data_IF_645331233909
#
_entry.id   IF_645331233909
#
_cell.length_a   1.000
_cell.length_b   1.000
_cell.length_c   1.000
_cell.angle_alpha   90.00
_cell.angle_beta   90.00
_cell.angle_gamma   90.00
#
_symmetry.space_group_name_H-M   'P 1'
#
loop_
_entity.id
_entity.type
_entity.pdbx_description
1 polymer ?
#
# COMPACT_ATOMS: atom_id res chain seq x y z
N UNK A 1 5.99 -1.77 19.16
CA UNK A 1 5.04 -0.22 18.51
C UNK A 1 3.94 -0.86 18.81
N UNK A 2 2.51 -0.39 19.15
CA UNK A 2 1.37 -1.26 19.04
C UNK A 2 0.65 -1.93 18.15
N UNK A 3 0.72 -1.32 16.94
CA UNK A 3 -0.09 -1.27 16.17
C UNK A 3 1.35 -1.34 14.69
N UNK A 4 1.42 -3.02 13.88
CA UNK A 4 2.24 -3.12 13.10
C UNK A 4 1.81 -3.63 12.04
N UNK A 5 2.93 -3.88 10.83
CA UNK A 5 3.07 -5.06 10.15
C UNK A 5 3.76 -6.25 10.48
N UNK A 6 3.40 -7.71 10.04
CA UNK A 6 4.61 -8.81 9.67
C UNK A 6 4.38 -9.28 8.30
N UNK A 7 4.94 -10.08 7.43
CA UNK A 7 4.87 -10.98 6.79
C UNK A 7 5.24 -9.66 5.78
N UNK A 8 5.36 -8.73 5.46
CA UNK A 8 5.20 -7.75 4.58
C UNK A 8 5.93 -8.62 2.83
N UNK A 9 4.78 -9.00 2.04
CA UNK A 9 5.50 -9.24 0.50
C UNK A 9 4.74 -8.16 -0.16
N UNK A 10 5.68 -7.16 -0.68
CA UNK A 10 5.13 -6.03 -1.83
C UNK A 10 5.23 -6.68 -3.23
N UNK A 11 4.15 -6.64 -3.82
CA UNK A 11 3.44 -7.15 -5.12
C UNK A 11 3.11 -6.08 -6.14
N UNK A 12 2.90 -6.43 -7.71
CA UNK A 12 2.68 -5.61 -8.37
C UNK A 12 1.46 -4.60 -8.82
N UNK A 13 1.02 -5.48 -7.82
CA UNK A 13 -0.93 -5.13 -7.85
C UNK A 13 -1.12 -4.26 -6.22
N UNK A 14 -0.31 -4.33 -5.17
CA UNK A 14 -0.56 -4.05 -3.99
C UNK A 14 0.19 -4.17 -3.03
N UNK A 15 0.25 -4.76 -2.09
CA UNK A 15 1.14 -5.32 -0.88
C UNK A 15 0.19 -6.27 -0.05
N UNK A 16 0.52 -7.48 0.84
CA UNK A 16 0.28 -8.57 1.61
C UNK A 16 0.53 -8.70 2.45
N UNK A 17 0.23 -8.09 3.34
CA UNK A 17 0.46 -8.45 5.19
C UNK A 17 -0.32 -8.56 6.20
N UNK A 18 0.34 -9.34 7.61
CA UNK A 18 -0.43 -9.19 8.73
C UNK A 18 -0.37 -7.83 9.38
N UNK A 19 -2.04 -7.06 9.35
CA UNK A 19 -1.96 -6.50 10.73
C UNK A 19 -1.56 -7.02 11.99
N UNK A 20 -0.82 -6.05 12.78
CA UNK A 20 -1.50 -6.75 13.93
C UNK A 20 -1.05 -5.73 15.47
N UNK A 21 -2.43 -5.81 16.11
CA UNK A 21 -2.92 -4.78 17.27
C UNK A 21 -2.25 -5.40 18.56
N UNK A 22 -1.64 -5.31 19.61
CA UNK A 22 -1.39 -5.51 20.98
C UNK A 22 -2.86 -5.35 21.28
N UNK A 23 -2.76 -6.49 22.35
CA UNK A 23 -4.03 -7.06 22.84
C UNK A 23 -5.55 -7.15 22.16
N UNK A 24 -5.95 -7.29 20.88
CA UNK A 24 -6.53 -7.29 19.62
C UNK A 24 -6.82 -8.73 19.22
N UNK A 25 -5.22 -8.54 18.69
CA UNK A 25 -4.94 -9.93 17.85
C UNK A 25 -4.19 -9.31 16.39
N UNK A 26 -4.25 -10.29 15.79
CA UNK A 26 -3.79 -10.03 13.86
C UNK A 26 -4.87 -10.57 12.85
N UNK A 27 -4.72 -10.05 11.96
CA UNK A 27 -5.81 -10.08 10.93
C UNK A 27 -4.66 -10.24 9.72
N UNK A 28 -5.27 -10.81 8.39
CA UNK A 28 -4.51 -10.46 7.02
C UNK A 28 -5.30 -9.67 6.32
N UNK A 29 -4.52 -8.60 5.58
CA UNK A 29 -4.37 -7.42 4.75
C UNK A 29 -4.17 -7.79 3.17
N UNK A 30 -4.59 -7.49 2.42
CA UNK A 30 -4.49 -7.42 0.69
C UNK A 30 -4.65 -5.75 0.67
N UNK A 31 -3.94 -5.46 0.48
CA UNK A 31 -3.59 -3.90 0.18
C UNK A 31 -3.42 -3.60 -1.08
N UNK A 32 -4.61 -2.66 -1.62
CA UNK A 32 -4.86 -2.67 -3.22
C UNK A 32 -3.39 -1.37 -3.81
N UNK A 33 -2.90 -0.92 -2.53
CA UNK A 33 -1.65 -0.24 -3.12
C UNK A 33 -0.38 -0.38 -2.96
N UNK A 34 0.50 0.46 -3.96
CA UNK A 34 2.01 0.09 -4.24
C UNK A 34 2.81 0.58 -3.26
N UNK A 35 4.17 0.24 -2.77
CA UNK A 35 5.16 0.49 -2.15
C UNK A 35 5.16 0.21 -0.50
N UNK A 36 6.16 0.05 0.52
CA UNK A 36 6.12 0.04 1.54
C UNK A 36 5.85 1.20 2.37
N UNK A 37 5.50 2.22 1.71
CA UNK A 37 5.10 3.50 2.59
C UNK A 37 3.29 3.10 2.33
N UNK A 38 2.95 2.61 1.91
CA UNK A 38 1.78 2.40 1.83
C UNK A 38 0.85 1.38 2.95
N UNK A 39 1.72 0.31 3.31
CA UNK A 39 1.82 -0.17 4.38
C UNK A 39 2.02 0.65 5.99
N UNK A 40 2.78 0.92 5.75
CA UNK A 40 2.91 2.24 6.81
C UNK A 40 1.72 3.37 7.15
N UNK A 41 1.31 3.44 5.95
CA UNK A 41 -0.23 4.43 6.27
C UNK A 41 -1.53 3.64 6.60
N UNK A 42 -1.60 2.26 6.10
CA UNK A 42 -2.54 1.31 6.23
C UNK A 42 -2.32 0.83 8.34
N UNK A 43 -1.13 0.99 8.45
CA UNK A 43 -1.07 0.40 9.78
C UNK A 43 -0.85 1.92 10.96
N UNK A 44 -1.37 3.05 10.24
CA UNK A 44 -1.53 4.51 11.13
C UNK A 44 -3.00 4.59 10.85
N UNK A 45 -3.57 4.29 9.82
CA UNK A 45 -5.05 4.31 9.47
C UNK A 45 -5.73 3.11 10.53
N UNK A 46 -5.60 1.72 10.69
CA UNK A 46 -5.56 0.95 11.56
C UNK A 46 -5.64 1.70 12.79
N UNK A 47 -4.60 1.91 13.17
CA UNK A 47 -4.35 2.66 14.34
C UNK A 47 -5.67 3.79 14.75
N UNK A 48 -5.81 4.59 13.60
CA UNK A 48 -7.35 5.71 13.91
C UNK A 48 -8.43 5.35 13.87
N UNK A 49 -8.22 4.22 13.51
CA UNK A 49 -9.89 3.30 13.39
C UNK A 49 -10.33 2.39 14.16
N UNK A 50 -9.15 1.59 15.42
CA UNK A 50 -9.62 1.03 15.99
C UNK A 50 -9.52 1.50 17.35
N UNK A 51 -8.88 2.59 17.73
CA UNK A 51 -9.23 3.50 18.23
C UNK A 51 -10.49 4.15 18.58
N UNK A 52 -11.24 4.32 17.39
CA UNK A 52 -12.61 4.96 17.73
C UNK A 52 -13.63 4.08 17.29
N UNK A 53 -13.45 2.91 17.74
CA UNK A 53 -14.68 1.54 17.81
C UNK A 53 -14.26 0.58 16.67
N UNK A 54 -13.70 0.55 15.51
CA UNK A 54 -13.75 -0.07 14.85
C UNK A 54 -13.25 -1.72 14.84
N UNK A 55 -14.17 -2.35 14.37
CA UNK A 55 -13.69 -4.14 15.14
C UNK A 55 -12.46 -4.29 13.51
N UNK A 56 -11.69 -5.38 13.55
CA UNK A 56 -10.60 -5.42 12.70
C UNK A 56 -11.17 -6.10 11.72
N UNK A 57 -12.61 -6.17 11.61
CA UNK A 57 -12.67 -6.99 10.16
C UNK A 57 -13.72 -5.94 9.58
N UNK A 58 -13.77 -4.94 9.93
CA UNK A 58 -14.04 -3.34 9.39
C UNK A 58 -12.78 -2.63 8.91
N UNK A 59 -11.99 -2.86 9.88
CA UNK A 59 -10.62 -2.26 9.33
C UNK A 59 -9.96 -3.10 8.11
N UNK A 60 -9.94 -4.11 8.20
CA UNK A 60 -9.82 -5.21 6.64
C UNK A 60 -10.90 -4.71 5.83
N UNK A 61 -11.87 -4.41 5.53
CA UNK A 61 -12.72 -4.20 4.75
C UNK A 61 -12.72 -2.74 4.42
N UNK A 62 -12.07 -1.88 5.10
CA UNK A 62 -11.73 -0.58 4.43
C UNK A 62 -10.94 -0.26 3.83
N UNK A 63 -9.65 -1.23 4.36
CA UNK A 63 -8.08 -0.94 3.72
C UNK A 63 -8.30 -1.80 2.42
N UNK A 64 -8.67 -2.94 2.20
CA UNK A 64 -8.87 -3.69 1.09
C UNK A 64 -9.85 -2.99 -0.06
N UNK A 65 -10.72 -1.92 0.12
CA UNK A 65 -11.43 -1.35 -0.36
C UNK A 65 -10.43 -0.43 -1.24
N UNK A 66 -10.07 -0.52 -2.19
CA UNK A 66 -9.88 -0.31 -3.60
C UNK A 66 -10.44 1.08 -4.04
N UNK A 67 -9.56 2.15 -3.65
CA UNK A 67 -9.78 3.61 -4.44
C UNK A 67 -9.11 3.97 -5.06
N UNK A 68 -9.59 4.76 -6.58
CA UNK A 68 -8.29 4.90 -7.62
C UNK A 68 -8.34 6.45 -7.59
N UNK A 69 -6.71 6.81 -6.78
CA UNK A 69 -6.71 7.91 -6.48
C UNK A 69 -5.57 8.06 -7.71
N UNK A 70 -5.65 9.10 -8.55
CA UNK A 70 -5.04 9.61 -9.52
C UNK A 70 -3.93 10.47 -8.99
N UNK A 71 -2.28 10.08 -10.12
CA UNK A 71 -1.11 10.55 -9.65
C UNK A 71 -0.45 10.69 -7.90
N UNK A 72 -1.09 8.96 -7.47
CA UNK A 72 -0.38 8.67 -6.78
C UNK A 72 -0.25 7.01 -7.07
N UNK A 73 1.32 6.26 -7.56
CA UNK A 73 1.64 5.44 -8.29
C UNK A 73 0.26 4.50 -8.90
N UNK A 74 -0.31 5.04 -9.67
CA UNK A 74 -1.77 4.81 -9.90
C UNK A 74 -1.38 4.10 -11.51
N UNK A 75 -1.90 2.88 -11.55
CA UNK A 75 -1.56 1.94 -13.17
C UNK A 75 -2.66 2.27 -14.02
N UNK A 76 -1.73 2.35 -15.03
CA UNK A 76 -2.50 3.09 -16.64
C UNK A 76 -1.71 1.53 -17.24
N UNK A 77 -2.94 0.87 -17.65
CA UNK A 77 -2.38 0.07 -18.71
C UNK A 77 -2.46 0.65 -20.12
N UNK A 78 -1.46 0.70 -20.93
CA UNK A 78 -1.15 1.63 -22.43
C UNK A 78 -1.19 0.26 -23.70
N UNK A 79 -0.43 -0.55 -23.49
CA UNK A 79 -1.09 -1.68 -23.88
C UNK A 79 -0.17 -3.16 -23.11
N UNK A 80 -0.18 -4.00 -23.51
CA UNK A 80 -0.18 -5.42 -23.18
C UNK A 80 1.80 -5.46 -22.16
N UNK A 81 2.43 -4.99 -23.16
CA UNK A 81 3.77 -4.48 -22.93
C UNK A 81 4.12 -3.59 -21.89
N UNK A 82 3.35 -2.37 -21.87
CA UNK A 82 3.86 -1.11 -21.33
C UNK A 82 2.66 -0.45 -20.60
N UNK A 83 3.17 -0.78 -19.32
CA UNK A 83 2.63 -0.52 -17.84
C UNK A 83 3.42 1.44 -17.70
N UNK A 84 2.52 2.22 -17.44
CA UNK A 84 2.36 3.16 -17.01
C UNK A 84 2.21 3.82 -14.97
N UNK A 85 3.09 4.04 -14.48
CA UNK A 85 2.77 4.19 -13.06
C UNK A 85 2.53 5.89 -12.79
N UNK A 86 1.62 6.45 -12.94
CA UNK A 86 1.06 8.04 -12.79
C UNK A 86 1.00 7.97 -10.96
N UNK A 87 2.38 8.96 -10.83
CA UNK A 87 2.45 9.45 -9.83
C UNK A 87 2.92 11.48 -9.57
N UNK A 88 2.19 11.32 -10.44
CA UNK A 88 2.41 12.94 -11.01
C UNK A 88 1.35 13.77 -9.36
N UNK A 89 1.07 13.53 -8.69
CA UNK A 89 0.39 14.59 -7.83
C UNK A 89 1.51 15.18 -6.89
N UNK A 90 2.64 14.79 -6.59
CA UNK A 90 3.26 15.52 -5.58
C UNK A 90 5.14 14.47 -5.74
N UNK A 91 5.75 15.30 -5.61
CA UNK A 91 7.17 15.04 -5.29
C UNK A 91 8.15 15.55 -4.43
N UNK A 92 8.75 14.92 -3.50
CA UNK A 92 9.40 15.04 -2.68
C UNK A 92 10.42 14.05 -2.75
N UNK A 93 11.89 14.11 -2.21
CA UNK A 93 12.70 13.43 -1.92
C UNK A 93 12.35 12.17 -1.40
N UNK A 94 11.51 11.73 -0.42
CA UNK A 94 10.93 10.07 0.25
C UNK A 94 9.99 9.99 -0.92
N UNK A 95 9.37 10.47 -1.43
CA UNK A 95 8.31 9.51 -2.67
C UNK A 95 8.91 9.71 -3.58
N UNK A 96 9.96 9.73 -3.95
CA UNK A 96 10.90 9.63 -5.44
C UNK A 96 11.41 7.99 -5.46
N UNK A 97 12.32 8.31 -3.63
CA UNK A 97 12.75 7.17 -3.54
C UNK A 97 11.92 6.17 -3.42
N UNK A 98 10.56 6.47 -2.69
CA UNK A 98 9.27 4.93 -2.84
C UNK A 98 8.79 5.15 -4.00
N UNK A 99 9.41 5.63 -5.19
CA UNK A 99 8.71 5.21 -6.57
C UNK A 99 9.99 4.87 -7.16
N UNK A 100 10.97 4.85 -7.02
CA UNK A 100 12.11 4.06 -8.07
C UNK A 100 11.86 2.86 -6.92
N UNK A 101 11.84 2.59 -5.90
CA UNK A 101 11.48 0.90 -5.09
C UNK A 101 10.29 0.12 -5.49
N UNK A 102 9.32 0.76 -5.87
CA UNK A 102 8.14 0.20 -6.35
C UNK A 102 8.51 -0.09 -8.24
N UNK A 103 9.38 1.07 -8.98
CA UNK A 103 9.76 0.20 -10.27
C UNK A 103 10.27 -0.77 -10.20
N UNK A 104 11.52 -0.62 -9.40
CA UNK A 104 12.81 -2.09 -9.30
C UNK A 104 11.68 -3.21 -8.47
N UNK A 105 10.84 -3.47 -8.62
CA UNK A 105 9.73 -4.45 -8.23
C UNK A 105 8.99 -5.25 -9.96
N UNK A 106 9.28 -4.58 -10.47
CA UNK A 106 8.84 -5.41 -11.74
C UNK A 106 9.63 -5.62 -12.56
N UNK A 107 9.53 -6.87 -13.20
CA UNK A 107 11.05 -7.36 -14.31
C UNK A 107 10.77 -7.34 -15.38
N UNK A 108 10.76 -6.46 -16.03
CA UNK A 108 10.45 -5.70 -17.02
C UNK A 108 11.95 -4.88 -17.32
N UNK A 109 11.57 -3.77 -18.73
CA UNK A 109 12.64 -2.34 -19.21
C UNK A 109 12.49 -1.79 -18.06
N UNK A 110 12.82 -0.70 -17.53
CA UNK A 110 11.82 0.01 -16.48
C UNK A 110 12.97 1.52 -17.17
N UNK A 111 11.82 2.41 -17.13
CA UNK A 111 12.37 4.11 -17.57
C UNK A 111 11.80 4.52 -15.79
N UNK A 112 12.00 5.51 -15.41
CA UNK A 112 12.02 6.46 -14.21
C UNK A 112 11.73 7.98 -15.01
#
# INVERSE_FOLDING_TARGET
ADYYAKDIELTEIGSQFKLCIVDAGEIEINLPYLGAHNVSNAVAAAALAFNVGASLAQIKAGLEQKSQVKGRLFPIQVHENLLLLDDTYNANVGSLQSAIHVLQQYDAFRIF
#
